data_IF_787442015204
#
_entry.id   IF_787442015204
#
_cell.length_a   1.000
_cell.length_b   1.000
_cell.length_c   1.000
_cell.angle_alpha   90.00
_cell.angle_beta   90.00
_cell.angle_gamma   90.00
#
_symmetry.space_group_name_H-M   'P 1'
#
loop_
_entity.id
_entity.type
_entity.pdbx_description
1 polymer ?
#
# COMPACT_ATOMS: atom_id res chain seq x y z
N UNK A 1 18.05 22.74 -17.41
CA UNK A 1 16.97 21.05 -17.38
C UNK A 1 17.98 19.99 -16.88
N UNK A 2 18.33 19.80 -15.69
CA UNK A 2 18.62 18.89 -15.07
C UNK A 2 18.51 17.23 -15.64
N UNK A 3 18.83 16.91 -16.96
CA UNK A 3 18.37 15.22 -17.04
C UNK A 3 18.58 14.67 -15.54
N UNK A 4 17.68 14.60 -15.03
CA UNK A 4 18.05 13.51 -13.49
C UNK A 4 18.03 11.65 -13.69
N UNK A 5 19.01 11.61 -13.95
CA UNK A 5 18.51 9.61 -14.63
C UNK A 5 17.89 9.14 -13.73
N UNK A 6 16.83 8.11 -14.22
CA UNK A 6 15.88 7.31 -13.19
C UNK A 6 16.88 6.18 -12.46
N UNK A 7 16.44 6.08 -11.25
CA UNK A 7 17.28 4.80 -10.75
C UNK A 7 16.68 3.97 -11.32
N UNK A 8 17.90 2.83 -11.51
CA UNK A 8 17.98 1.83 -11.79
C UNK A 8 17.71 0.76 -11.03
N UNK A 9 18.03 0.61 -9.88
CA UNK A 9 17.84 -0.17 -8.97
C UNK A 9 17.04 0.41 -7.42
N UNK A 10 16.75 -0.74 -7.01
CA UNK A 10 15.39 -0.03 -6.09
C UNK A 10 16.39 -0.10 -4.41
N UNK A 11 16.10 1.19 -3.56
CA UNK A 11 16.84 1.51 -2.30
C UNK A 11 16.09 1.64 -1.67
N UNK A 12 16.04 0.85 -0.70
CA UNK A 12 15.84 0.75 0.96
C UNK A 12 16.55 1.21 1.70
N UNK A 13 15.85 2.32 2.75
CA UNK A 13 16.41 3.02 3.46
C UNK A 13 17.36 3.96 2.65
N UNK A 14 16.78 4.90 1.93
CA UNK A 14 17.49 5.63 0.54
C UNK A 14 18.57 6.90 1.98
N UNK A 15 19.78 7.41 0.87
CA UNK A 15 20.46 8.19 1.33
C UNK A 15 19.41 9.99 1.69
N UNK A 16 19.73 10.85 1.80
CA UNK A 16 19.33 12.36 1.76
C UNK A 16 19.59 12.84 0.03
N UNK A 17 20.57 11.88 -0.84
CA UNK A 17 21.13 12.26 -1.83
C UNK A 17 19.88 11.27 -2.91
N UNK A 18 19.75 10.75 -2.48
CA UNK A 18 18.89 9.26 -3.56
C UNK A 18 17.86 10.57 -3.63
N UNK A 19 17.17 11.03 -2.37
CA UNK A 19 15.86 11.39 -2.19
C UNK A 19 15.63 12.84 -2.94
N UNK A 20 16.90 13.84 -3.24
CA UNK A 20 16.73 14.93 -3.97
C UNK A 20 16.61 15.08 -5.41
N UNK A 21 16.31 13.23 -5.65
CA UNK A 21 16.49 13.54 -7.40
C UNK A 21 14.78 12.82 -7.74
N UNK A 22 14.43 12.57 -6.39
CA UNK A 22 12.78 12.37 -6.75
C UNK A 22 12.09 13.33 -6.22
N UNK A 23 10.92 13.30 -7.84
CA UNK A 23 9.42 13.99 -7.44
C UNK A 23 8.09 13.34 -7.77
N UNK A 24 8.56 11.79 -7.83
CA UNK A 24 7.19 11.28 -7.82
C UNK A 24 6.94 10.14 -6.57
N UNK A 25 5.98 9.92 -6.22
CA UNK A 25 5.36 9.18 -5.33
C UNK A 25 4.85 7.84 -5.45
N UNK A 26 4.92 6.87 -5.49
CA UNK A 26 4.50 5.03 -5.80
C UNK A 26 2.88 5.19 -4.56
N UNK A 27 2.21 5.28 -5.19
CA UNK A 27 0.77 4.86 -4.04
C UNK A 27 0.29 3.30 -5.07
N UNK A 28 -0.02 2.91 -3.92
CA UNK A 28 -0.66 1.28 -4.23
C UNK A 28 -1.30 0.93 -3.50
N UNK A 29 -2.29 1.87 -1.91
CA UNK A 29 -2.84 2.07 -1.41
C UNK A 29 -3.79 3.15 -0.63
N UNK A 30 -4.02 3.44 0.25
CA UNK A 30 -4.59 4.79 0.50
C UNK A 30 -4.16 5.69 0.00
N UNK A 31 -2.64 6.20 -0.61
CA UNK A 31 -2.27 7.47 -0.99
C UNK A 31 -2.86 7.56 -2.47
N UNK A 32 -3.26 6.26 -3.04
CA UNK A 32 -4.16 6.55 -4.41
C UNK A 32 -5.22 7.62 -3.84
N UNK A 33 -5.97 7.21 -3.28
CA UNK A 33 -7.42 8.39 -3.43
C UNK A 33 -7.03 9.79 -2.21
N UNK A 34 -5.90 9.43 -1.48
CA UNK A 34 -5.91 10.79 0.12
C UNK A 34 -4.87 10.37 -0.19
N UNK A 35 -3.85 11.21 -1.18
CA UNK A 35 -2.03 11.35 -0.85
C UNK A 35 -1.70 12.18 0.18
N UNK A 36 -2.77 13.64 0.71
CA UNK A 36 -2.66 14.20 1.74
C UNK A 36 -1.83 15.55 0.83
N UNK A 37 -1.27 15.40 -0.26
CA UNK A 37 -0.18 16.67 -0.44
C UNK A 37 -0.73 17.00 -1.92
N UNK A 38 -0.52 18.19 -2.34
CA UNK A 38 -0.64 18.56 -3.63
C UNK A 38 0.08 17.68 -5.10
N UNK A 39 -0.86 17.27 -5.73
CA UNK A 39 -0.42 16.56 -6.95
C UNK A 39 -0.12 17.44 -8.26
N UNK A 40 0.88 17.42 -8.86
CA UNK A 40 1.19 18.26 -10.00
C UNK A 40 0.67 17.33 -11.98
N UNK A 41 1.38 16.40 -11.72
CA UNK A 41 0.49 14.97 -12.34
C UNK A 41 -0.03 13.62 -11.36
N UNK A 42 -0.33 12.87 -11.73
CA UNK A 42 -1.01 11.79 -11.72
C UNK A 42 -1.18 10.39 -13.20
N UNK A 43 -0.10 9.65 -12.82
CA UNK A 43 -0.32 8.43 -14.25
C UNK A 43 -0.28 6.83 -13.57
N UNK A 44 -1.18 6.06 -14.20
CA UNK A 44 -0.58 4.56 -13.48
C UNK A 44 1.10 4.49 -13.86
N UNK A 45 1.09 3.46 -12.92
CA UNK A 45 2.72 2.85 -13.26
C UNK A 45 2.70 1.50 -12.12
N UNK A 46 3.22 1.05 -13.09
CA UNK A 46 3.86 -0.84 -12.47
C UNK A 46 5.14 -0.48 -11.63
N UNK A 47 5.50 -0.95 -10.43
CA UNK A 47 6.68 -1.62 -10.28
C UNK A 47 6.81 -2.97 -10.62
N UNK A 48 8.24 -3.25 -10.63
CA UNK A 48 8.25 -4.98 -10.57
C UNK A 48 9.69 -4.73 -9.03
N UNK A 49 9.38 -6.42 -8.66
CA UNK A 49 10.06 -6.94 -7.54
C UNK A 49 9.21 -6.98 -6.09
N UNK A 50 8.23 -6.32 -6.15
CA UNK A 50 7.04 -6.03 -5.09
C UNK A 50 6.04 -6.49 -5.77
N UNK A 51 4.78 -6.87 -4.93
CA UNK A 51 3.51 -7.22 -5.04
C UNK A 51 3.08 -6.36 -3.94
N UNK A 52 1.37 -6.02 -3.92
CA UNK A 52 0.32 -5.67 -3.16
C UNK A 52 -0.20 -6.63 -2.36
N UNK A 53 0.26 -6.66 -0.54
CA UNK A 53 -0.50 -8.03 -0.08
C UNK A 53 -0.78 -7.25 1.55
N UNK A 54 -2.33 -7.95 1.97
CA UNK A 54 -2.50 -7.74 3.48
C UNK A 54 -1.63 -8.61 4.46
N UNK A 55 -0.17 -7.87 4.39
CA UNK A 55 1.15 -8.61 5.16
C UNK A 55 1.43 -7.70 6.70
N UNK A 56 0.47 -7.21 7.30
CA UNK A 56 0.89 -5.76 7.76
C UNK A 56 -0.27 -6.27 9.75
N UNK A 57 0.18 -6.54 10.51
CA UNK A 57 -0.95 -6.44 11.32
C UNK A 57 -1.14 -4.94 12.04
N UNK A 58 -2.59 -4.81 12.29
CA UNK A 58 -2.65 -3.38 12.54
C UNK A 58 -3.44 -3.77 13.77
N UNK A 59 -2.73 -3.17 15.05
CA UNK A 59 -3.06 -3.14 16.36
C UNK A 59 -4.15 -2.03 16.85
N UNK A 60 -4.34 -0.89 15.75
CA UNK A 60 -4.75 0.14 15.69
C UNK A 60 -5.84 1.07 15.54
N UNK A 61 -5.33 0.94 14.42
CA UNK A 61 -6.33 1.56 12.81
C UNK A 61 -7.86 0.14 12.70
N UNK A 62 -7.06 -0.68 12.35
CA UNK A 62 -7.94 -1.80 11.54
C UNK A 62 -8.43 -3.07 12.49
N UNK A 63 -7.70 -2.91 13.59
CA UNK A 63 -7.63 -4.13 14.79
C UNK A 63 -7.15 -3.49 16.05
N UNK A 64 -7.10 -4.45 17.12
CA UNK A 64 -6.64 -4.05 18.77
C UNK A 64 -5.24 -5.27 18.90
N UNK A 65 -4.68 -4.69 19.79
CA UNK A 65 -3.58 -5.51 20.21
C UNK A 65 -4.09 -7.04 20.31
N UNK A 66 -5.47 -7.43 20.90
CA UNK A 66 -5.86 -8.98 21.04
C UNK A 66 -7.02 -9.59 19.95
N UNK A 67 -7.58 -8.43 19.16
CA UNK A 67 -7.76 -9.30 17.52
C UNK A 67 -7.39 -7.60 16.67
N UNK A 68 -5.84 -8.47 16.25
CA UNK A 68 -5.72 -7.92 15.27
C UNK A 68 -6.09 -7.69 13.77
N UNK A 69 -5.69 -6.73 12.87
CA UNK A 69 -6.51 -6.59 11.60
C UNK A 69 -5.39 -6.95 11.03
N UNK A 70 -5.32 -6.61 9.26
CA UNK A 70 -4.55 -6.54 8.31
C UNK A 70 -4.60 -5.14 7.76
N UNK A 71 -3.87 -4.59 7.35
CA UNK A 71 -3.45 -3.70 5.80
C UNK A 71 -2.70 -4.03 5.14
N UNK A 72 -2.29 -2.67 4.26
CA UNK A 72 -1.65 -3.75 3.13
C UNK A 72 -0.36 -3.52 2.98
N UNK A 73 0.72 -3.86 2.61
CA UNK A 73 1.80 -3.23 2.33
C UNK A 73 2.59 -4.07 0.75
N UNK A 74 3.46 -3.44 0.39
CA UNK A 74 4.38 -3.65 -0.59
C UNK A 74 5.29 -4.92 -0.26
N UNK A 75 5.21 -6.47 -0.48
CA UNK A 75 5.94 -7.20 0.00
C UNK A 75 7.17 -7.57 -1.29
N UNK A 76 7.95 -8.18 -1.27
CA UNK A 76 8.91 -8.74 -2.33
C UNK A 76 8.56 -9.33 -2.69
N UNK A 77 8.76 -9.76 -4.00
CA UNK A 77 8.13 -10.86 -5.44
C UNK A 77 7.28 -10.24 -6.19
N UNK A 78 6.91 -10.30 -7.30
CA UNK A 78 6.09 -10.30 -8.65
C UNK A 78 6.07 -8.80 -8.23
N UNK A 79 4.93 -8.38 -8.76
CA UNK A 79 4.58 -6.90 -9.46
C UNK A 79 3.79 -6.11 -8.61
N UNK A 80 3.15 -4.71 -8.77
CA UNK A 80 2.67 -4.15 -8.26
C UNK A 80 2.46 -2.48 -9.49
N UNK A 81 0.60 -2.80 -9.43
CA UNK A 81 0.11 -1.54 -10.37
C UNK A 81 -0.46 -0.82 -9.28
N UNK A 82 0.12 0.09 -9.45
CA UNK A 82 -0.51 1.61 -8.71
C UNK A 82 -0.08 2.90 -9.15
N UNK A 83 -0.53 4.37 -8.58
CA UNK A 83 -0.68 5.27 -8.88
C UNK A 83 1.13 6.06 -8.92
N UNK A 84 1.51 6.75 -9.92
CA UNK A 84 2.94 7.06 -9.83
C UNK A 84 1.86 8.90 -9.62
N UNK A 85 2.30 9.81 -8.52
CA UNK A 85 1.94 10.74 -8.22
C UNK A 85 2.95 11.79 -7.89
N UNK A 86 2.86 12.89 -9.04
CA UNK A 86 3.96 13.71 -9.37
C UNK A 86 4.01 15.06 -8.60
N UNK A 87 4.58 15.78 -7.60
CA UNK A 87 4.89 16.65 -6.71
C UNK A 87 5.87 17.76 -7.67
N UNK A 88 5.30 19.06 -6.84
CA UNK A 88 6.51 20.26 -7.31
C UNK A 88 7.80 19.99 -6.54
N UNK A 89 8.66 20.13 -7.64
CA UNK A 89 10.23 19.52 -6.91
C UNK A 89 10.61 20.73 -5.85
N UNK A 90 9.55 21.70 -5.15
CA UNK A 90 10.35 23.02 -4.36
C UNK A 90 9.24 21.99 -2.90
N UNK A 91 8.52 21.89 -3.22
CA UNK A 91 7.48 20.53 -2.13
C UNK A 91 8.30 19.52 -1.48
N UNK A 92 8.95 18.95 -2.70
CA UNK A 92 10.30 17.79 -1.56
C UNK A 92 10.24 17.37 -0.45
N UNK A 93 10.39 18.24 0.34
CA UNK A 93 11.24 18.23 1.95
C UNK A 93 9.98 17.81 2.50
N UNK A 94 8.69 18.72 2.39
CA UNK A 94 7.50 18.94 2.98
C UNK A 94 6.75 17.47 2.59
N UNK A 95 7.01 17.07 1.54
CA UNK A 95 6.14 15.60 0.84
C UNK A 95 6.73 14.59 1.76
N UNK A 96 8.01 14.36 1.32
CA UNK A 96 8.78 13.37 2.43
C UNK A 96 8.76 13.67 4.04
N UNK A 97 8.49 14.40 4.41
CA UNK A 97 8.74 14.58 5.95
C UNK A 97 6.88 14.42 6.09
N UNK A 98 6.28 15.01 5.91
CA UNK A 98 4.27 14.24 5.35
C UNK A 98 4.71 12.75 5.29
N UNK A 99 5.02 12.16 4.75
CA UNK A 99 4.70 11.17 4.45
C UNK A 99 5.58 10.01 5.46
N UNK A 100 6.90 10.25 6.04
CA UNK A 100 7.25 9.74 7.04
C UNK A 100 6.57 9.75 7.99
N UNK A 101 6.25 10.82 8.47
CA UNK A 101 5.03 10.92 9.51
C UNK A 101 4.16 9.96 9.59
N UNK A 102 3.34 9.82 8.29
CA UNK A 102 2.50 9.32 7.85
C UNK A 102 2.42 7.81 8.12
N UNK A 103 3.52 7.27 7.55
CA UNK A 103 3.62 5.74 6.72
C UNK A 103 5.06 5.43 8.06
N UNK A 104 5.23 5.82 8.61
CA UNK A 104 6.63 5.44 8.90
C UNK A 104 6.56 4.98 11.09
N UNK A 105 5.36 5.74 11.50
CA UNK A 105 4.77 5.83 12.71
C UNK A 105 3.52 4.88 13.15
N UNK A 106 4.62 3.70 13.76
CA UNK A 106 3.43 2.44 14.21
C UNK A 106 3.22 1.29 13.23
N UNK A 107 4.23 1.56 12.29
CA UNK A 107 3.71 0.64 10.68
C UNK A 107 5.07 0.18 10.69
N UNK A 108 4.96 -1.53 10.56
CA UNK A 108 6.05 -2.07 9.63
C UNK A 108 6.64 -1.85 7.88
N UNK A 109 7.19 -0.31 8.27
CA UNK A 109 7.50 0.20 6.64
C UNK A 109 9.11 1.05 6.89
N UNK A 110 9.48 0.08 5.31
CA UNK A 110 10.81 1.31 5.48
C UNK A 110 10.73 2.08 4.21
N UNK A 111 11.02 3.17 4.20
CA UNK A 111 10.99 4.14 2.80
C UNK A 111 11.86 3.71 2.06
N UNK A 112 11.65 3.93 0.72
CA UNK A 112 12.79 3.03 -0.76
C UNK A 112 11.83 4.43 -1.39
N UNK A 113 13.28 4.52 -2.58
CA UNK A 113 13.35 5.29 -3.74
C UNK A 113 13.48 3.48 -4.55
N UNK A 114 12.27 3.75 -6.10
CA UNK A 114 12.16 2.56 -6.59
C UNK A 114 12.10 2.83 -8.20
N UNK A 115 13.02 2.13 -9.30
CA UNK A 115 11.90 2.59 -10.59
C UNK A 115 10.80 2.36 -10.79
N UNK A 116 9.75 3.34 -11.37
CA UNK A 116 8.51 2.93 -11.64
C UNK A 116 8.73 3.41 -13.31
N UNK A 117 8.16 1.93 -14.02
CA UNK A 117 7.41 2.08 -14.91
C UNK A 117 6.11 2.93 -15.50
N UNK A 118 5.76 3.85 -15.94
CA UNK A 118 4.41 4.94 -16.49
C UNK A 118 4.24 4.10 -17.81
N UNK A 119 3.06 3.93 -18.18
CA UNK A 119 2.02 3.57 -19.11
C UNK A 119 2.23 4.14 -20.36
N UNK A 120 2.84 5.22 -19.84
CA UNK A 120 3.58 5.76 -21.68
C UNK A 120 5.03 5.08 -21.94
N UNK A 121 5.10 4.19 -21.29
CA UNK A 121 6.91 3.51 -21.44
C UNK A 121 7.85 4.30 -20.66
N UNK A 122 7.80 5.54 -20.22
CA UNK A 122 8.96 5.54 -19.22
C UNK A 122 8.98 5.39 -17.80
N UNK A 123 10.69 5.49 -17.49
CA UNK A 123 10.90 4.97 -16.40
C UNK A 123 11.26 6.59 -15.57
N UNK A 124 10.56 6.41 -14.16
CA UNK A 124 11.12 7.56 -13.28
C UNK A 124 11.06 6.89 -11.83
N UNK A 125 12.08 7.82 -11.18
CA UNK A 125 12.10 7.68 -9.42
C UNK A 125 11.35 7.99 -8.69
N UNK A 126 10.50 7.25 -8.01
CA UNK A 126 9.62 7.39 -6.66
C UNK A 126 9.73 6.95 -5.26
N UNK A 127 9.26 7.53 -4.56
CA UNK A 127 9.41 7.59 -3.37
C UNK A 127 8.22 6.80 -2.83
N UNK A 128 8.65 5.97 -2.11
CA UNK A 128 7.36 5.05 -1.50
C UNK A 128 7.86 4.11 -0.19
N UNK A 129 6.71 3.03 0.57
CA UNK A 129 6.91 2.55 1.56
C UNK A 129 6.99 1.21 1.38
N UNK A 130 8.04 0.76 1.30
CA UNK A 130 7.95 -1.59 1.34
C UNK A 130 7.77 -2.49 2.93
N UNK A 131 7.01 -3.05 2.67
CA UNK A 131 7.30 -3.87 4.06
C UNK A 131 8.66 -4.45 4.79
N UNK A 132 8.77 -3.78 6.14
CA UNK A 132 10.14 -4.80 6.75
C UNK A 132 9.83 -5.98 7.10
N UNK A 133 10.34 -6.68 6.36
CA UNK A 133 9.82 -8.11 6.81
C UNK A 133 10.24 -8.36 8.39
N UNK A 134 11.39 -7.43 8.93
CA UNK A 134 11.95 -8.04 10.55
C UNK A 134 11.09 -7.57 11.41
N UNK A 135 10.41 -6.53 10.95
CA UNK A 135 9.76 -6.18 12.26
C UNK A 135 8.41 -6.87 13.13
N UNK A 136 7.82 -6.62 13.92
CA UNK A 136 7.27 -7.65 14.85
C UNK A 136 5.89 -7.55 14.40
N UNK A 137 5.31 -6.94 13.48
CA UNK A 137 4.01 -6.61 12.65
C UNK A 137 3.54 -7.22 11.42
N UNK A 138 4.74 -7.58 11.09
CA UNK A 138 5.06 -8.30 9.81
C UNK A 138 4.34 -9.84 9.58
N UNK A 139 3.46 -9.73 9.25
CA UNK A 139 2.26 -11.47 9.21
C UNK A 139 2.60 -12.04 8.28
N UNK A 140 3.59 -11.59 7.53
CA UNK A 140 3.83 -12.44 5.91
C UNK A 140 2.85 -12.67 5.51
N UNK A 141 2.98 -13.85 4.58
CA UNK A 141 1.75 -15.10 3.82
C UNK A 141 1.19 -15.67 4.64
N UNK A 142 -0.14 -15.22 5.09
CA UNK A 142 -0.76 -15.98 6.36
C UNK A 142 -1.42 -17.22 5.53
N UNK A 143 -1.95 -17.05 4.08
CA UNK A 143 -2.83 -17.49 2.91
C UNK A 143 -4.36 -17.44 3.08
N UNK A 144 -4.80 -17.02 1.99
CA UNK A 144 -6.30 -16.42 1.92
C UNK A 144 -7.56 -17.21 3.23
N UNK A 145 -7.33 -17.89 3.84
CA UNK A 145 -8.31 -18.29 4.60
C UNK A 145 -7.94 -17.56 6.01
N UNK A 146 -6.80 -17.79 5.70
CA UNK A 146 -6.32 -16.97 7.58
C UNK A 146 -6.17 -15.35 7.40
N UNK A 147 -5.93 -15.02 6.24
CA UNK A 147 -6.60 -13.42 6.44
C UNK A 147 -7.54 -12.81 6.29
N UNK A 148 -8.52 -13.93 5.23
CA UNK A 148 -9.57 -13.64 5.61
C UNK A 148 -10.60 -13.66 7.15
N UNK A 149 -9.99 -14.55 7.90
CA UNK A 149 -10.42 -14.54 9.34
C UNK A 149 -9.89 -13.29 10.17
N UNK A 150 -8.93 -12.78 9.73
CA UNK A 150 -8.52 -12.26 10.67
C UNK A 150 -8.99 -10.90 10.13
N UNK A 151 -9.38 -10.64 8.92
CA UNK A 151 -10.02 -9.32 8.55
C UNK A 151 -11.22 -9.41 8.91
N UNK A 152 -12.18 -10.38 8.51
CA UNK A 152 -13.42 -9.93 9.56
C UNK A 152 -13.36 -10.15 10.93
N UNK A 153 -13.16 -10.60 11.47
CA UNK A 153 -12.83 -10.60 13.24
C UNK A 153 -12.70 -9.30 13.76
N UNK A 154 -12.01 -8.76 13.03
CA UNK A 154 -10.89 -6.93 13.00
C UNK A 154 -11.71 -5.64 13.12
N UNK A 155 -11.79 -4.74 14.41
CA UNK A 155 -12.46 -3.87 14.15
C UNK A 155 -11.34 -2.67 15.07
N UNK A 156 -10.89 -1.84 14.37
CA UNK A 156 -10.02 -0.79 14.82
C UNK A 156 -10.93 0.69 14.86
N UNK A 157 -10.03 1.50 15.69
CA UNK A 157 -10.45 3.44 15.40
C UNK A 157 -10.78 4.18 14.00
N UNK A 158 -10.22 2.98 13.11
CA UNK A 158 -10.55 3.68 11.69
C UNK A 158 -11.69 2.52 11.09
N UNK A 159 -12.30 1.99 12.07
CA UNK A 159 -13.81 0.98 11.85
C UNK A 159 -13.17 -0.62 11.14
N UNK A 160 -14.03 -1.09 10.86
CA UNK A 160 -13.96 -2.76 10.34
C UNK A 160 -13.15 -3.08 9.61
N UNK A 161 -12.47 -3.81 9.53
CA UNK A 161 -11.08 -4.09 8.43
C UNK A 161 -11.75 -4.41 7.45
N UNK A 162 -12.80 -5.17 7.16
CA UNK A 162 -13.11 -6.08 6.18
C UNK A 162 -13.80 -4.29 5.59
N UNK A 163 -14.38 -3.60 5.58
CA UNK A 163 -14.14 -2.18 5.10
C UNK A 163 -13.12 -1.60 4.62
N UNK A 164 -12.48 -1.37 5.32
CA UNK A 164 -10.62 -1.27 4.41
C UNK A 164 -10.61 -2.57 2.98
N UNK A 165 -10.84 -3.72 2.97
CA UNK A 165 -10.31 -4.59 1.40
C UNK A 165 -11.22 -4.17 0.75
N UNK A 166 -12.63 -3.94 1.85
CA UNK A 166 -13.71 -3.17 0.03
C UNK A 166 -13.33 -1.70 -0.53
N UNK A 167 -13.13 -1.20 0.17
CA UNK A 167 -12.49 0.15 -0.33
C UNK A 167 -11.35 0.26 -1.35
N UNK A 168 -10.46 -0.69 -0.27
CA UNK A 168 -9.34 -0.51 -1.48
C UNK A 168 -9.72 -1.35 -2.79
N UNK A 169 -10.04 -2.21 -2.80
CA UNK A 169 -11.10 -3.17 -3.88
C UNK A 169 -11.89 -1.88 -4.71
N UNK A 170 -12.11 -1.43 -4.66
CA UNK A 170 -13.18 -0.32 -4.59
C UNK A 170 -12.54 1.15 -5.56
N UNK A 171 -11.33 1.45 -4.88
CA UNK A 171 -10.39 2.83 -5.55
C UNK A 171 -9.70 1.77 -7.13
N UNK A 172 -9.31 0.46 -6.36
CA UNK A 172 -8.47 -0.03 -7.62
C UNK A 172 -9.35 -0.69 -8.84
N UNK A 173 -10.54 -0.84 -8.67
CA UNK A 173 -11.50 -1.14 -9.67
C UNK A 173 -11.79 0.07 -10.53
N UNK A 174 -11.74 1.48 -9.71
CA UNK A 174 -12.15 2.78 -10.44
C UNK A 174 -11.11 3.26 -11.16
N UNK A 175 -9.62 2.83 -10.50
CA UNK A 175 -8.75 3.17 -11.94
C UNK A 175 -8.19 2.26 -12.90
N UNK A 176 -9.22 1.32 -12.73
CA UNK A 176 -9.07 0.07 -13.86
C UNK A 176 -7.93 -0.71 -13.59
N UNK A 177 -7.42 -0.92 -12.02
CA UNK A 177 -6.59 -2.16 -11.81
C UNK A 177 -7.00 -3.35 -11.03
N UNK A 178 -7.04 -4.39 -11.71
CA UNK A 178 -7.74 -5.37 -11.35
C UNK A 178 -6.24 -6.37 -10.48
N UNK A 179 -6.87 -6.56 -9.07
CA UNK A 179 -5.74 -7.02 -8.28
C UNK A 179 -6.73 -8.78 -8.31
N UNK A 180 -6.28 -9.68 -8.73
CA UNK A 180 -6.89 -10.78 -8.74
C UNK A 180 -6.52 -11.55 -6.74
N UNK A 181 -5.65 -11.55 -6.87
CA UNK A 181 -5.42 -11.65 -5.00
C UNK A 181 -5.88 -10.88 -4.02
N UNK A 182 -6.16 -9.98 -4.26
CA UNK A 182 -7.32 -9.34 -3.36
C UNK A 182 -8.76 -9.52 -3.56
N UNK A 183 -9.37 -10.15 -4.84
CA UNK A 183 -10.36 -10.03 -5.30
C UNK A 183 -10.71 -11.66 -4.38
N UNK A 184 -9.93 -12.33 -4.72
CA UNK A 184 -9.88 -13.42 -3.80
C UNK A 184 -10.26 -13.75 -2.50
N UNK A 185 -9.40 -12.69 -1.87
CA UNK A 185 -9.53 -12.46 -0.44
C UNK A 185 -11.11 -11.93 0.03
N UNK A 186 -11.87 -11.09 -0.85
CA UNK A 186 -13.05 -10.54 -0.56
C UNK A 186 -13.91 -11.47 -0.68
N UNK A 187 -14.02 -12.76 -2.05
CA UNK A 187 -14.72 -13.51 -2.43
C UNK A 187 -14.76 -14.27 -1.42
N UNK A 188 -13.76 -14.23 -0.50
CA UNK A 188 -13.68 -15.68 0.62
C UNK A 188 -14.70 -14.49 2.26
N UNK A 189 -14.36 -13.21 2.55
CA UNK A 189 -14.36 -12.55 3.02
C UNK A 189 -16.19 -12.50 3.22
N UNK A 190 -16.62 -11.96 1.90
CA UNK A 190 -17.69 -12.68 1.59
C UNK A 190 -18.62 -13.55 1.44
N UNK A 191 -17.78 -14.86 1.64
CA UNK A 191 -18.70 -15.81 1.73
C UNK A 191 -18.91 -16.14 3.72
N UNK A 192 -17.66 -15.97 4.13
CA UNK A 192 -18.11 -15.90 5.49
C UNK A 192 -18.92 -14.84 6.52
N UNK A 193 -19.34 -13.96 5.63
CA UNK A 193 -20.18 -12.95 5.82
C UNK A 193 -21.61 -13.41 5.67
N UNK A 194 -21.60 -14.46 4.50
CA UNK A 194 -23.33 -15.10 4.38
C UNK A 194 -23.61 -15.83 5.44
N UNK A 195 -22.23 -16.59 5.47
CA UNK A 195 -22.44 -17.56 7.22
C UNK A 195 -23.41 -17.28 8.14
N UNK A 196 -22.57 -16.28 8.35
CA UNK A 196 -23.24 -15.53 10.02
C UNK A 196 -24.88 -14.70 9.76
N UNK A 197 -24.91 -14.50 8.26
CA UNK A 197 -26.16 -14.02 8.24
C UNK A 197 -27.04 -14.93 7.84
N UNK A 198 -26.94 -16.03 7.41
CA UNK A 198 -27.34 -17.53 7.94
C UNK A 198 -27.53 -17.96 9.23
N UNK A 199 -26.77 -17.91 10.15
CA UNK A 199 -26.80 -18.34 11.36
C UNK A 199 -27.40 -18.05 12.55
N UNK A 200 -28.23 -16.73 12.49
CA UNK A 200 -28.86 -15.57 13.11
C UNK A 200 -30.14 -15.63 13.15
N UNK A 201 -30.30 -16.68 12.74
CA UNK A 201 -32.03 -17.43 13.00
C UNK A 201 -32.23 -18.73 13.71
N UNK A 202 -32.37 -18.47 14.93
CA UNK A 202 -33.09 -18.90 16.21
C UNK A 202 -33.19 -18.26 16.97
#
# INVERSE_FOLDING_TARGET
MTSTTPATTIQIDPTPDDIQSVEWVFAYGSLMWNPGFETVARQPARLDGFHRAFCIYSHHYRGTPERPGLVLGLDRGGDCRGVALRFAAEARDAVVTYLNERELTGYAYRPAVVPLRLDNGSTVSAYTFVTDRNHGQYAGDLGPDRSAELIMAASGRSGLNRDYLMNTLKHLETLGFRDETLHDLLTRVRHMTGLIDQGGGI
#
